data_IF_835240867785
#
_entry.id   IF_835240867785
#
_cell.length_a   1.000
_cell.length_b   1.000
_cell.length_c   1.000
_cell.angle_alpha   90.00
_cell.angle_beta   90.00
_cell.angle_gamma   90.00
#
_symmetry.space_group_name_H-M   'P 1'
#
loop_
_entity.id
_entity.type
_entity.pdbx_description
1 polymer ?
#
# COMPACT_ATOMS: atom_id res chain seq x y z
N UNK A 1 34.34 -21.01 -12.33
CA UNK A 1 34.06 -22.21 -13.07
C UNK A 1 32.75 -22.15 -12.55
N UNK A 2 32.11 -22.73 -14.28
CA UNK A 2 30.65 -22.30 -14.90
C UNK A 2 30.21 -24.15 -14.28
N UNK A 3 28.90 -24.24 -13.48
CA UNK A 3 28.53 -25.35 -13.13
C UNK A 3 27.09 -25.21 -14.09
N UNK A 4 27.29 -26.37 -15.00
CA UNK A 4 25.95 -26.77 -15.79
C UNK A 4 25.81 -27.91 -15.44
N UNK A 5 24.55 -28.30 -14.97
CA UNK A 5 23.88 -29.44 -15.37
C UNK A 5 23.08 -29.57 -16.38
N UNK A 6 23.15 -30.89 -17.12
CA UNK A 6 22.38 -31.02 -18.42
C UNK A 6 21.49 -32.27 -17.46
N UNK A 7 20.17 -32.04 -17.78
CA UNK A 7 19.01 -33.60 -17.01
C UNK A 7 18.10 -33.85 -18.34
N UNK A 8 18.16 -34.96 -18.58
CA UNK A 8 16.94 -35.29 -19.64
C UNK A 8 16.57 -36.33 -19.22
N UNK A 9 15.12 -36.73 -18.78
CA UNK A 9 14.10 -37.13 -18.04
C UNK A 9 13.23 -37.96 -19.87
N UNK A 10 13.50 -39.17 -20.00
CA UNK A 10 12.60 -39.81 -21.10
C UNK A 10 11.68 -40.50 -20.55
N UNK A 11 10.46 -40.45 -20.45
CA UNK A 11 9.57 -41.97 -19.57
C UNK A 11 8.87 -42.18 -21.26
N UNK A 12 7.96 -43.70 -21.45
CA UNK A 12 7.79 -43.53 -22.51
C UNK A 12 6.38 -43.94 -22.06
N UNK A 13 5.70 -44.38 -23.23
CA UNK A 13 4.24 -44.67 -23.68
C UNK A 13 4.21 -46.66 -23.13
N UNK A 14 2.97 -46.66 -22.22
CA UNK A 14 2.56 -47.93 -22.51
C UNK A 14 0.78 -47.73 -23.02
N UNK A 15 0.37 -47.85 -23.89
CA UNK A 15 -0.84 -48.39 -24.78
C UNK A 15 -1.31 -49.84 -24.14
N UNK A 16 -2.92 -49.44 -23.76
CA UNK A 16 -3.58 -50.49 -24.28
C UNK A 16 -5.13 -50.37 -23.87
N UNK A 17 -6.53 -50.16 -23.96
CA UNK A 17 -7.05 -50.11 -25.00
C UNK A 17 -8.19 -50.05 -25.05
N UNK A 18 -9.07 -49.64 -26.46
CA UNK A 18 -10.18 -48.94 -26.75
C UNK A 18 -11.47 -48.41 -25.96
N UNK A 19 -12.02 -47.37 -26.24
CA UNK A 19 -13.02 -47.35 -27.02
C UNK A 19 -13.54 -45.88 -27.53
N UNK A 20 -13.27 -45.59 -29.07
CA UNK A 20 -14.20 -44.87 -29.72
C UNK A 20 -14.44 -43.36 -29.36
N UNK A 21 -14.26 -42.01 -29.56
CA UNK A 21 -14.61 -41.83 -31.31
C UNK A 21 -15.90 -40.77 -30.79
N UNK A 22 -15.67 -39.59 -30.37
CA UNK A 22 -16.22 -38.58 -30.88
C UNK A 22 -15.54 -37.23 -30.38
N UNK A 23 -15.78 -36.33 -32.17
CA UNK A 23 -15.49 -34.82 -31.82
C UNK A 23 -13.75 -34.59 -31.96
N UNK A 24 -13.45 -34.42 -33.57
CA UNK A 24 -12.55 -33.61 -34.11
C UNK A 24 -13.55 -32.44 -34.74
N UNK A 25 -13.77 -31.46 -34.18
CA UNK A 25 -13.06 -30.69 -34.81
C UNK A 25 -13.58 -29.00 -33.78
N UNK A 26 -12.66 -28.10 -33.82
CA UNK A 26 -12.45 -26.12 -33.48
C UNK A 26 -12.80 -26.70 -31.75
N UNK A 27 -11.95 -26.81 -31.28
CA UNK A 27 -11.05 -26.70 -30.08
C UNK A 27 -9.49 -25.99 -30.46
N UNK A 28 -8.96 -24.94 -30.74
CA UNK A 28 -7.29 -25.02 -30.59
C UNK A 28 -7.18 -24.53 -29.16
N UNK A 29 -7.31 -25.60 -28.54
CA UNK A 29 -5.98 -25.26 -26.96
C UNK A 29 -5.06 -24.86 -27.89
N UNK A 30 -4.36 -23.66 -27.30
CA UNK A 30 -2.90 -23.51 -27.23
C UNK A 30 -2.94 -23.35 -25.56
N UNK A 31 -2.07 -24.69 -25.44
CA UNK A 31 -1.60 -24.94 -24.45
C UNK A 31 0.10 -24.40 -24.46
N UNK A 32 0.21 -23.14 -24.64
CA UNK A 32 1.28 -22.35 -24.28
C UNK A 32 1.93 -22.85 -23.25
N UNK A 33 3.00 -24.22 -23.14
CA UNK A 33 3.88 -24.05 -22.15
C UNK A 33 5.04 -23.32 -22.49
N UNK A 34 5.03 -22.41 -21.29
CA UNK A 34 6.29 -21.61 -21.64
C UNK A 34 7.17 -22.17 -20.55
N UNK A 35 8.27 -23.04 -20.76
CA UNK A 35 9.48 -23.30 -19.99
C UNK A 35 10.11 -22.30 -19.79
N UNK A 36 10.13 -21.58 -18.60
CA UNK A 36 10.86 -20.35 -18.16
C UNK A 36 11.88 -20.89 -16.91
N UNK A 37 13.07 -21.07 -18.08
CA UNK A 37 14.77 -21.90 -17.64
C UNK A 37 15.01 -20.14 -17.18
N UNK A 38 15.16 -20.07 -15.51
CA UNK A 38 15.78 -19.43 -14.87
C UNK A 38 17.45 -19.91 -15.19
N UNK A 39 18.21 -19.03 -15.21
CA UNK A 39 19.70 -18.95 -14.86
C UNK A 39 20.04 -17.96 -13.65
N UNK A 40 20.71 -18.81 -12.40
CA UNK A 40 20.82 -18.03 -11.05
C UNK A 40 22.17 -17.99 -11.00
N UNK A 41 22.80 -16.24 -11.16
CA UNK A 41 24.08 -16.18 -11.32
C UNK A 41 24.20 -15.99 -9.90
N UNK A 42 24.87 -16.79 -9.23
CA UNK A 42 26.05 -17.08 -7.81
C UNK A 42 26.96 -16.43 -7.87
N UNK A 43 27.37 -15.46 -7.02
CA UNK A 43 28.51 -14.63 -6.65
C UNK A 43 29.69 -15.65 -5.79
N UNK A 44 30.93 -16.15 -5.77
CA UNK A 44 31.74 -16.57 -5.03
C UNK A 44 32.34 -15.47 -3.91
N UNK A 45 32.48 -15.92 -3.10
CA UNK A 45 33.48 -14.88 -2.17
C UNK A 45 34.96 -15.51 -2.09
N UNK A 46 36.14 -14.77 -1.94
CA UNK A 46 36.98 -15.30 -1.49
C UNK A 46 37.67 -16.56 -1.33
N UNK A 47 36.50 -17.47 -0.51
CA UNK A 47 36.63 -18.42 0.79
C UNK A 47 36.04 -19.38 -0.59
N UNK A 48 35.61 -19.17 -1.42
CA UNK A 48 34.79 -20.65 -2.56
C UNK A 48 33.39 -20.43 -1.91
N UNK A 49 32.75 -19.56 -1.23
CA UNK A 49 30.84 -19.84 -0.51
C UNK A 49 30.33 -19.26 -1.88
N UNK A 50 29.82 -19.81 -2.62
CA UNK A 50 28.57 -19.32 -3.67
C UNK A 50 27.16 -19.12 -2.75
N UNK A 51 27.56 -17.66 -2.77
CA UNK A 51 25.85 -17.39 -2.85
C UNK A 51 25.01 -16.98 -4.00
N UNK A 52 23.83 -17.66 -4.37
CA UNK A 52 22.74 -17.90 -5.00
C UNK A 52 21.29 -16.89 -4.40
N UNK A 53 21.03 -15.96 -5.00
CA UNK A 53 20.03 -15.21 -4.22
C UNK A 53 18.76 -15.54 -5.12
N UNK A 54 17.98 -16.58 -5.01
CA UNK A 54 17.00 -16.97 -5.61
C UNK A 54 15.79 -15.75 -5.61
N UNK A 55 15.91 -14.82 -6.37
CA UNK A 55 15.00 -13.99 -6.66
C UNK A 55 13.53 -14.77 -7.64
N UNK A 56 12.79 -15.40 -6.69
CA UNK A 56 11.24 -14.91 -7.13
C UNK A 56 10.86 -14.46 -8.54
N UNK A 57 10.41 -15.08 -9.27
CA UNK A 57 9.94 -14.33 -10.46
C UNK A 57 8.77 -13.03 -9.56
N UNK A 58 8.68 -11.57 -9.95
CA UNK A 58 8.25 -10.54 -10.03
C UNK A 58 6.73 -10.78 -10.10
N UNK A 59 6.56 -11.36 -8.84
CA UNK A 59 4.54 -11.33 -8.90
C UNK A 59 4.09 -10.19 -7.89
N UNK A 60 4.78 -8.99 -8.17
CA UNK A 60 4.48 -7.67 -7.52
C UNK A 60 3.30 -7.62 -8.88
N UNK A 61 1.98 -7.74 -7.75
CA UNK A 61 0.53 -7.48 -8.48
C UNK A 61 0.94 -5.81 -9.05
N UNK A 62 0.59 -5.79 -9.76
CA UNK A 62 0.98 -5.01 -10.89
C UNK A 62 0.84 -3.05 -10.15
N UNK A 63 1.07 -2.75 -8.67
CA UNK A 63 0.98 -1.76 -8.80
C UNK A 63 0.78 -0.53 -9.50
N UNK A 64 1.21 0.14 -10.24
CA UNK A 64 1.90 0.63 -11.36
C UNK A 64 0.79 1.69 -12.06
N UNK A 65 -0.15 0.43 -12.62
CA UNK A 65 -0.63 0.42 -13.55
C UNK A 65 -2.02 0.72 -12.82
N UNK A 66 -2.17 0.12 -11.65
CA UNK A 66 -3.37 0.29 -10.71
C UNK A 66 -3.41 1.70 -9.77
N UNK A 67 -2.34 2.19 -9.88
CA UNK A 67 -1.75 3.95 -9.13
C UNK A 67 -2.40 4.71 -10.46
N UNK A 68 -1.75 4.28 -11.56
CA UNK A 68 -2.81 5.13 -13.08
C UNK A 68 -3.54 5.04 -13.16
N UNK A 69 -4.19 4.00 -13.30
CA UNK A 69 -5.81 3.43 -13.01
C UNK A 69 -6.66 4.64 -12.27
N UNK A 70 -6.23 4.25 -10.83
CA UNK A 70 -6.60 5.27 -9.87
C UNK A 70 -7.13 6.62 -10.26
N UNK A 71 -5.69 7.37 -10.45
CA UNK A 71 -5.58 8.71 -10.76
C UNK A 71 -6.09 8.98 -12.14
N UNK A 72 -6.53 8.10 -13.13
CA UNK A 72 -7.49 8.07 -14.40
C UNK A 72 -8.82 8.34 -13.75
N UNK A 73 -9.12 7.24 -12.94
CA UNK A 73 -10.59 7.29 -12.77
C UNK A 73 -11.05 8.63 -11.70
N UNK A 74 -9.88 9.36 -10.85
CA UNK A 74 -10.58 10.38 -9.84
C UNK A 74 -10.63 11.69 -10.99
N UNK A 75 -9.69 11.73 -12.10
CA UNK A 75 -9.98 12.33 -13.13
C UNK A 75 -11.05 12.62 -13.87
N UNK A 76 -11.60 11.32 -14.35
CA UNK A 76 -12.62 11.51 -15.48
C UNK A 76 -14.02 11.48 -14.28
N UNK A 77 -13.88 11.29 -12.83
CA UNK A 77 -15.05 11.19 -11.74
C UNK A 77 -14.91 12.88 -11.82
N UNK A 78 -14.45 13.59 -11.79
CA UNK A 78 -14.28 15.05 -11.82
C UNK A 78 -14.62 15.32 -12.74
N UNK A 79 -14.39 15.43 -13.93
CA UNK A 79 -15.16 15.67 -15.49
C UNK A 79 -16.50 14.97 -15.24
N UNK A 80 -16.69 14.12 -14.87
CA UNK A 80 -18.55 13.78 -15.28
C UNK A 80 -19.16 14.63 -14.40
N UNK A 81 -18.74 15.07 -12.89
CA UNK A 81 -19.04 15.88 -11.90
C UNK A 81 -19.52 16.67 -12.60
N UNK A 82 -18.61 17.46 -13.16
CA UNK A 82 -18.69 18.58 -13.95
C UNK A 82 -19.94 19.14 -15.14
N UNK A 83 -19.72 17.95 -15.98
CA UNK A 83 -20.74 17.34 -17.02
C UNK A 83 -22.22 17.71 -16.21
N UNK A 84 -22.17 16.60 -15.37
CA UNK A 84 -23.62 16.97 -14.29
C UNK A 84 -23.49 17.85 -13.95
N UNK A 85 -23.15 18.90 -13.59
CA UNK A 85 -23.32 20.19 -13.06
C UNK A 85 -24.12 21.09 -14.42
N UNK A 86 -23.50 21.27 -15.29
CA UNK A 86 -23.48 22.06 -16.75
C UNK A 86 -24.87 21.17 -17.15
N UNK A 87 -25.24 20.48 -17.16
CA UNK A 87 -26.51 19.48 -17.72
C UNK A 87 -27.70 20.12 -16.29
N UNK A 88 -27.77 20.02 -15.54
CA UNK A 88 -28.44 21.04 -14.20
C UNK A 88 -28.56 22.50 -14.87
N UNK A 89 -27.58 22.93 -15.37
CA UNK A 89 -27.99 24.44 -15.67
C UNK A 89 -28.51 24.47 -17.24
N UNK A 90 -28.49 23.50 -18.21
CA UNK A 90 -29.59 23.38 -19.19
C UNK A 90 -30.45 22.97 -18.90
N UNK A 91 -30.77 22.26 -18.19
CA UNK A 91 -32.38 21.99 -17.66
C UNK A 91 -33.33 23.11 -17.20
N UNK A 92 -32.41 23.75 -16.19
CA UNK A 92 -33.04 25.23 -15.56
C UNK A 92 -33.00 26.31 -16.77
N UNK A 93 -32.00 26.31 -17.58
CA UNK A 93 -32.19 27.19 -18.93
C UNK A 93 -33.36 27.08 -19.74
N UNK A 94 -33.53 25.62 -20.04
CA UNK A 94 -35.07 25.29 -20.66
C UNK A 94 -36.01 25.60 -20.23
N UNK A 95 -36.54 25.00 -18.85
CA UNK A 95 -37.73 25.34 -18.11
C UNK A 95 -37.92 27.03 -18.04
N UNK A 96 -36.50 28.07 -17.88
CA UNK A 96 -36.94 29.42 -17.95
C UNK A 96 -37.71 29.88 -19.49
N UNK A 97 -36.85 29.28 -20.70
CA UNK A 97 -37.16 29.33 -21.97
C UNK A 97 -39.00 28.81 -22.30
N UNK A 98 -38.79 27.88 -21.84
CA UNK A 98 -40.46 27.21 -21.59
C UNK A 98 -41.48 27.81 -21.24
N UNK A 99 -40.99 28.39 -20.09
CA UNK A 99 -42.05 29.53 -19.74
C UNK A 99 -42.15 30.84 -20.45
N UNK A 100 -41.36 31.98 -21.07
CA UNK A 100 -41.60 32.61 -21.84
C UNK A 100 -42.20 32.21 -23.06
N UNK A 101 -42.22 31.04 -23.63
CA UNK A 101 -42.52 31.12 -24.97
C UNK A 101 -44.10 30.72 -24.61
N UNK A 102 -44.42 30.09 -23.15
CA UNK A 102 -45.75 29.85 -23.15
C UNK A 102 -46.95 31.28 -22.61
N UNK A 103 -45.94 31.82 -21.91
CA UNK A 103 -46.45 33.23 -21.71
C UNK A 103 -46.52 33.94 -22.76
N UNK A 104 -46.05 34.26 -24.29
CA UNK A 104 -45.67 34.95 -25.32
C UNK A 104 -46.65 34.17 -26.26
N UNK A 105 -47.35 33.04 -26.36
CA UNK A 105 -48.22 31.87 -26.92
C UNK A 105 -49.25 32.67 -26.31
N UNK A 106 -49.49 32.82 -25.33
CA UNK A 106 -50.67 33.47 -24.22
C UNK A 106 -51.20 34.53 -24.91
N UNK A 107 -50.46 35.53 -25.00
CA UNK A 107 -50.10 36.91 -25.27
C UNK A 107 -50.23 36.95 -26.57
N UNK A 108 -50.13 36.01 -27.78
CA UNK A 108 -50.02 35.96 -29.08
C UNK A 108 -51.88 35.72 -29.17
N UNK A 109 -52.31 34.46 -28.67
CA UNK A 109 -53.38 33.80 -28.67
C UNK A 109 -54.78 34.86 -27.97
N UNK A 110 -54.28 35.63 -26.61
CA UNK A 110 -55.26 36.84 -26.33
C UNK A 110 -55.65 38.29 -27.52
N UNK A 111 -54.36 38.73 -28.26
CA UNK A 111 -54.54 39.46 -29.81
C UNK A 111 -55.33 38.64 -30.65
N UNK A 112 -55.33 37.37 -30.96
CA UNK A 112 -55.92 36.69 -31.93
C UNK A 112 -57.10 36.79 -31.95
N UNK A 113 -58.16 36.42 -30.42
CA UNK A 113 -59.57 36.59 -30.56
C UNK A 113 -60.04 37.59 -29.85
N UNK A 114 -59.36 38.73 -29.50
CA UNK A 114 -60.04 40.06 -29.01
C UNK A 114 -59.92 40.83 -30.09
N UNK A 115 -61.10 41.82 -30.68
CA UNK A 115 -61.92 42.37 -31.69
C UNK A 115 -60.81 44.17 -31.51
N UNK A 116 -59.81 44.23 -30.47
CA UNK A 116 -59.36 45.45 -30.19
C UNK A 116 -57.78 45.88 -31.27
N UNK A 117 -57.80 47.21 -31.62
CA UNK A 117 -57.32 47.29 -32.52
C UNK A 117 -56.09 47.90 -31.53
N UNK A 118 -55.02 46.91 -31.52
CA UNK A 118 -53.31 46.38 -31.11
C UNK A 118 -52.53 47.62 -32.31
N UNK A 119 -52.12 48.62 -31.33
CA UNK A 119 -50.73 49.59 -31.49
C UNK A 119 -50.06 49.31 -32.40
N UNK A 120 -49.21 49.65 -33.66
CA UNK A 120 -47.70 49.46 -34.28
C UNK A 120 -46.91 48.85 -32.92
N UNK A 121 -46.44 49.66 -32.16
CA UNK A 121 -45.89 49.74 -30.59
C UNK A 121 -45.76 48.07 -30.24
N UNK A 122 -47.34 47.42 -30.29
CA UNK A 122 -47.29 46.53 -29.28
C UNK A 122 -46.69 45.35 -30.29
N UNK A 123 -46.57 45.54 -31.48
CA UNK A 123 -45.68 44.75 -32.70
C UNK A 123 -44.63 44.66 -32.13
N UNK A 124 -44.21 45.85 -32.29
CA UNK A 124 -42.51 46.08 -32.47
C UNK A 124 -41.84 45.83 -30.91
N UNK A 125 -42.95 45.90 -29.91
CA UNK A 125 -42.19 45.14 -28.39
C UNK A 125 -42.05 43.59 -28.63
N UNK A 126 -43.15 42.92 -29.74
CA UNK A 126 -43.24 42.01 -29.43
C UNK A 126 -41.88 41.16 -30.71
N UNK A 127 -41.70 41.82 -31.61
CA UNK A 127 -40.39 41.72 -32.17
C UNK A 127 -39.13 41.62 -31.50
N UNK A 128 -39.01 42.37 -30.67
CA UNK A 128 -38.47 42.29 -29.78
C UNK A 128 -37.91 41.20 -28.94
N UNK A 129 -38.93 41.15 -27.98
CA UNK A 129 -38.94 39.76 -27.77
C UNK A 129 -38.61 38.76 -28.22
N UNK A 130 -39.24 38.30 -28.94
CA UNK A 130 -38.50 37.65 -30.21
C UNK A 130 -37.55 37.14 -30.41
N UNK A 131 -37.22 38.24 -31.14
CA UNK A 131 -35.39 38.34 -31.36
C UNK A 131 -34.43 38.03 -29.98
N UNK A 132 -34.36 38.29 -29.18
CA UNK A 132 -33.74 38.35 -27.56
C UNK A 132 -34.13 36.83 -27.59
N UNK A 133 -35.18 35.74 -27.38
CA UNK A 133 -35.15 34.56 -27.67
C UNK A 133 -34.35 33.85 -28.54
N UNK A 134 -34.63 34.35 -29.47
CA UNK A 134 -34.02 33.50 -30.84
C UNK A 134 -32.40 33.55 -30.64
N UNK A 135 -31.88 34.64 -30.04
CA UNK A 135 -30.40 34.75 -29.62
C UNK A 135 -30.20 33.83 -28.76
N UNK A 136 -31.06 33.94 -27.64
CA UNK A 136 -30.53 32.93 -26.57
C UNK A 136 -30.78 31.19 -26.72
N UNK A 137 -31.74 31.41 -27.30
CA UNK A 137 -31.94 29.65 -27.95
C UNK A 137 -30.53 29.25 -29.07
N UNK A 138 -29.87 30.18 -29.63
CA UNK A 138 -28.87 29.78 -30.14
C UNK A 138 -27.82 29.14 -29.48
N UNK A 139 -27.53 30.50 -28.83
CA UNK A 139 -26.33 29.95 -27.56
C UNK A 139 -26.64 28.91 -26.73
N UNK A 140 -27.90 28.55 -26.36
CA UNK A 140 -28.41 27.13 -25.56
C UNK A 140 -28.03 26.47 -26.57
N UNK A 141 -28.08 26.23 -27.95
CA UNK A 141 -28.20 24.70 -28.94
C UNK A 141 -26.39 24.83 -29.06
N UNK A 142 -26.00 26.01 -29.01
CA UNK A 142 -24.20 25.61 -28.82
C UNK A 142 -23.65 24.74 -27.92
N UNK A 143 -23.81 25.27 -26.96
CA UNK A 143 -23.75 24.96 -25.55
C UNK A 143 -23.91 23.39 -25.63
N UNK A 144 -25.06 23.00 -26.23
CA UNK A 144 -25.57 21.44 -26.07
C UNK A 144 -25.03 21.16 -26.98
N UNK A 145 -24.60 21.25 -27.84
CA UNK A 145 -23.81 20.30 -29.32
C UNK A 145 -22.36 19.79 -28.37
N UNK A 146 -21.96 20.91 -27.85
CA UNK A 146 -20.29 21.08 -27.22
C UNK A 146 -20.53 19.80 -26.38
N UNK A 147 -21.56 20.09 -25.12
CA UNK A 147 -21.92 18.81 -24.34
C UNK A 147 -22.04 17.34 -24.72
N UNK A 148 -22.27 17.01 -26.14
CA UNK A 148 -22.59 16.09 -26.43
C UNK A 148 -21.55 15.14 -26.87
N UNK A 149 -20.56 16.59 -27.43
CA UNK A 149 -18.75 15.89 -27.76
C UNK A 149 -18.39 14.76 -26.84
N UNK A 150 -18.14 16.26 -25.26
CA UNK A 150 -17.72 15.77 -24.27
C UNK A 150 -17.80 14.47 -24.08
N UNK A 151 -19.54 14.52 -23.82
CA UNK A 151 -19.95 13.34 -22.91
C UNK A 151 -19.53 11.76 -24.07
N UNK A 152 -19.63 11.78 -25.28
CA UNK A 152 -18.99 10.65 -26.11
C UNK A 152 -17.71 10.05 -25.81
N UNK A 153 -16.46 11.25 -26.01
CA UNK A 153 -15.20 11.09 -24.83
C UNK A 153 -15.28 10.60 -24.04
N UNK A 154 -16.27 11.17 -22.70
CA UNK A 154 -15.89 10.38 -21.51
C UNK A 154 -16.58 9.08 -21.82
N UNK A 155 -17.67 8.49 -22.25
CA UNK A 155 -18.16 7.29 -22.71
C UNK A 155 -16.99 6.54 -23.23
N UNK A 156 -16.25 6.61 -24.35
CA UNK A 156 -15.28 6.00 -24.29
C UNK A 156 -13.61 5.99 -23.36
N UNK A 157 -13.12 6.53 -22.75
CA UNK A 157 -12.33 6.90 -21.61
C UNK A 157 -12.85 5.51 -20.65
N UNK A 158 -13.97 5.91 -20.35
CA UNK A 158 -14.80 4.93 -19.13
C UNK A 158 -14.85 3.43 -19.43
N UNK A 159 -15.37 3.41 -21.01
CA UNK A 159 -14.82 2.16 -21.50
C UNK A 159 -13.81 1.27 -21.79
N UNK A 160 -12.94 2.07 -22.24
CA UNK A 160 -10.97 1.64 -22.14
C UNK A 160 -11.01 1.18 -20.87
N UNK A 161 -11.43 2.11 -19.41
CA UNK A 161 -10.50 1.82 -18.91
C UNK A 161 -11.65 0.46 -17.95
N UNK A 162 -12.74 0.14 -18.45
CA UNK A 162 -13.09 -1.00 -18.03
C UNK A 162 -12.76 -1.79 -18.77
N UNK A 163 -12.29 -2.20 -19.80
CA UNK A 163 -11.01 -3.26 -20.42
C UNK A 163 -9.87 -3.38 -19.08
N UNK A 164 -9.67 -2.23 -18.75
CA UNK A 164 -7.93 -2.02 -18.39
C UNK A 164 -8.08 -2.76 -17.06
N UNK A 165 -9.26 -2.37 -16.46
CA UNK A 165 -9.90 -3.32 -14.80
C UNK A 165 -9.83 -4.97 -15.06
N UNK A 166 -11.03 -5.56 -16.41
CA UNK A 166 -10.98 -6.68 -16.59
C UNK A 166 -9.56 -7.15 -16.63
N UNK A 167 -8.83 -7.06 -17.72
CA UNK A 167 -7.09 -7.34 -18.06
C UNK A 167 -6.84 -7.47 -16.74
N UNK A 168 -6.49 -6.03 -15.74
CA UNK A 168 -5.74 -6.41 -14.36
C UNK A 168 -6.71 -7.91 -13.39
N UNK A 169 -7.56 -7.91 -13.47
CA UNK A 169 -8.63 -8.78 -12.72
C UNK A 169 -8.29 -10.52 -12.86
N UNK A 170 -7.64 -10.66 -14.33
CA UNK A 170 -7.52 -11.77 -15.29
C UNK A 170 -6.27 -12.40 -14.73
N UNK A 171 -5.31 -11.23 -14.61
CA UNK A 171 -3.52 -11.31 -14.46
C UNK A 171 -3.81 -11.34 -12.84
N UNK A 172 -4.50 -11.13 -11.81
CA UNK A 172 -4.29 -11.61 -10.56
C UNK A 172 -4.77 -12.72 -10.60
N UNK A 173 -5.89 -13.52 -10.61
CA UNK A 173 -6.40 -14.88 -10.46
C UNK A 173 -5.38 -15.66 -11.11
N UNK A 174 -4.92 -15.26 -12.43
CA UNK A 174 -3.81 -16.80 -13.07
C UNK A 174 -2.59 -16.71 -12.25
N UNK A 175 -2.18 -15.64 -11.77
CA UNK A 175 -0.51 -15.34 -11.24
C UNK A 175 -0.46 -15.93 -10.20
N UNK A 176 -1.96 -15.59 -9.06
CA UNK A 176 -1.61 -16.24 -7.78
C UNK A 176 -1.34 -18.10 -7.80
N UNK A 177 -2.21 -18.59 -8.68
CA UNK A 177 -2.67 -19.87 -8.97
C UNK A 177 -0.89 -20.30 -9.13
N UNK A 178 -0.28 -19.62 -10.26
CA UNK A 178 0.85 -20.38 -10.96
C UNK A 178 1.73 -20.38 -9.79
N UNK A 179 1.99 -19.01 -9.39
CA UNK A 179 3.04 -18.71 -8.15
C UNK A 179 3.10 -19.86 -7.14
N UNK A 180 1.63 -19.87 -6.42
CA UNK A 180 1.49 -21.02 -5.46
C UNK A 180 2.14 -22.32 -6.16
N UNK A 181 2.07 -22.92 -6.83
CA UNK A 181 2.48 -24.71 -7.55
C UNK A 181 3.78 -23.99 -7.72
N UNK A 182 4.40 -22.95 -8.06
CA UNK A 182 5.52 -22.85 -8.97
C UNK A 182 6.67 -22.30 -6.78
N UNK A 183 6.47 -22.04 -6.20
CA UNK A 183 5.90 -21.81 -4.80
C UNK A 183 6.62 -22.60 -4.16
N UNK A 184 5.59 -23.92 -4.04
CA UNK A 184 5.46 -25.43 -3.71
C UNK A 184 6.85 -26.46 -4.36
N UNK A 185 6.61 -26.05 -6.19
CA UNK A 185 8.20 -26.73 -6.75
C UNK A 185 8.86 -26.27 -6.13
N UNK A 186 9.56 -24.99 -6.27
CA UNK A 186 11.02 -24.73 -5.35
C UNK A 186 11.26 -24.85 -4.27
N UNK A 187 10.42 -25.13 -3.15
CA UNK A 187 10.47 -25.12 -1.76
C UNK A 187 10.55 -26.61 -2.04
N UNK A 188 10.10 -27.51 -2.52
CA UNK A 188 10.28 -29.10 -2.21
C UNK A 188 12.21 -29.27 -2.91
N UNK A 189 12.43 -28.71 -4.43
CA UNK A 189 13.83 -28.25 -4.92
C UNK A 189 15.26 -27.68 -4.11
N UNK A 190 14.96 -26.95 -3.27
CA UNK A 190 15.60 -26.61 -1.95
C UNK A 190 15.57 -27.13 -1.14
N UNK A 191 14.65 -27.71 -0.83
CA UNK A 191 14.80 -28.58 0.61
C UNK A 191 15.97 -30.41 0.01
N UNK A 192 15.44 -30.57 -1.20
CA UNK A 192 16.44 -31.43 -1.93
C UNK A 192 17.81 -31.13 -2.45
N UNK A 193 18.18 -30.04 -2.49
CA UNK A 193 19.65 -29.29 -2.84
C UNK A 193 20.09 -29.07 -1.21
N UNK A 194 19.36 -28.95 -0.48
CA UNK A 194 19.56 -28.22 0.98
C UNK A 194 20.35 -29.80 1.32
N UNK A 195 19.79 -31.13 1.43
CA UNK A 195 19.82 -32.38 1.74
C UNK A 195 20.92 -33.00 1.37
N UNK A 196 21.22 -32.83 -0.54
CA UNK A 196 22.57 -33.16 -1.23
C UNK A 196 23.66 -32.26 -0.99
N UNK A 197 23.61 -30.81 -0.55
CA UNK A 197 24.83 -30.16 -0.54
C UNK A 197 25.69 -30.52 1.17
N UNK A 198 25.12 -31.25 1.94
CA UNK A 198 25.84 -30.97 3.38
C UNK A 198 27.12 -30.16 3.77
N UNK A 199 26.53 -28.98 3.16
CA UNK A 199 26.90 -27.45 3.77
C UNK A 199 26.00 -26.85 4.21
N UNK A 200 25.85 -26.92 5.53
CA UNK A 200 24.69 -26.03 6.26
C UNK A 200 25.24 -24.60 5.48
N UNK A 201 24.39 -23.66 4.88
CA UNK A 201 24.31 -22.10 4.72
C UNK A 201 24.58 -22.08 6.30
N UNK A 202 25.37 -20.83 5.90
CA UNK A 202 25.44 -19.77 7.43
C UNK A 202 24.12 -19.14 7.20
N UNK A 203 23.18 -19.96 8.02
CA UNK A 203 21.28 -19.60 8.18
C UNK A 203 21.84 -18.94 9.38
N UNK A 204 21.73 -17.39 9.59
CA UNK A 204 21.34 -17.00 10.80
C UNK A 204 19.95 -17.36 11.43
N UNK A 205 20.17 -17.71 12.50
CA UNK A 205 18.90 -18.41 13.17
C UNK A 205 18.14 -17.06 13.67
N UNK A 206 16.67 -17.59 13.04
CA UNK A 206 15.75 -16.22 13.20
C UNK A 206 15.37 -16.08 14.73
N UNK A 207 15.54 -14.60 15.06
CA UNK A 207 15.30 -14.37 16.38
C UNK A 207 16.46 -14.63 17.06
N UNK A 208 17.64 -14.20 16.32
CA UNK A 208 18.66 -14.13 17.35
C UNK A 208 19.52 -13.47 16.63
N UNK A 209 20.61 -12.76 17.32
CA UNK A 209 21.56 -11.72 17.12
C UNK A 209 22.95 -11.87 16.91
N UNK A 210 23.31 -13.06 16.08
CA UNK A 210 24.02 -13.85 16.05
C UNK A 210 24.30 -13.27 14.41
N UNK A 211 24.37 -12.41 14.26
CA UNK A 211 25.13 -12.04 12.89
C UNK A 211 26.13 -10.47 12.63
N UNK A 212 27.15 -10.13 11.83
CA UNK A 212 27.68 -8.80 11.60
C UNK A 212 26.28 -7.40 11.35
N UNK A 213 25.37 -7.25 11.29
CA UNK A 213 24.57 -6.25 11.23
C UNK A 213 23.90 -6.93 9.43
N UNK A 214 22.90 -5.83 8.88
CA UNK A 214 22.15 -5.69 7.85
C UNK A 214 23.43 -5.66 6.42
N UNK A 215 23.51 -6.50 5.66
CA UNK A 215 24.33 -6.41 4.29
C UNK A 215 23.65 -6.05 3.34
N UNK A 216 22.24 -6.51 3.46
CA UNK A 216 21.49 -6.18 2.19
C UNK A 216 19.84 -6.61 2.69
N UNK A 217 19.47 -6.36 1.29
CA UNK A 217 17.66 -6.02 1.21
C UNK A 217 17.13 -6.74 0.20
N UNK A 218 16.29 -7.61 0.42
CA UNK A 218 15.45 -7.81 -1.08
C UNK A 218 14.93 -7.36 -1.74
N UNK A 219 14.00 -7.44 -3.52
CA UNK A 219 13.19 -6.57 -3.45
C UNK A 219 12.08 -6.57 -3.09
N UNK A 220 10.98 -5.39 -3.13
CA UNK A 220 9.82 -5.29 -2.33
C UNK A 220 8.78 -7.10 -3.04
N UNK A 221 8.23 -7.74 -1.66
CA UNK A 221 7.35 -8.35 -2.18
C UNK A 221 5.62 -7.67 -1.82
N UNK A 222 5.51 -7.34 -3.10
CA UNK A 222 3.70 -6.63 -2.74
C UNK A 222 2.91 -7.81 -1.97
N UNK A 223 2.38 -8.10 -0.76
CA UNK A 223 1.32 -8.56 -0.14
C UNK A 223 0.14 -7.96 -0.69
N UNK A 224 -0.36 -7.30 -0.49
CA UNK A 224 -1.67 -6.67 -0.98
C UNK A 224 -2.11 -5.45 -1.44
N UNK A 225 -3.37 -4.20 -1.08
CA UNK A 225 -3.57 -3.36 -0.43
C UNK A 225 -3.96 -3.50 0.79
N UNK A 226 -4.02 -2.01 1.20
CA UNK A 226 -4.82 -2.58 3.24
C UNK A 226 -6.31 -2.42 2.56
N UNK A 227 -6.89 -3.00 3.88
CA UNK A 227 -8.37 -3.67 4.01
C UNK A 227 -9.68 -2.48 3.40
N UNK A 228 -8.98 -1.25 4.41
CA UNK A 228 -9.97 -0.03 3.72
C UNK A 228 -9.84 0.83 2.30
N UNK A 229 -8.88 0.04 1.83
CA UNK A 229 -8.63 0.64 0.15
C UNK A 229 -8.14 1.97 -0.20
N UNK A 230 -7.43 2.07 -1.42
CA UNK A 230 -6.84 3.13 -1.96
C UNK A 230 -6.69 4.55 -1.25
N UNK A 231 -7.69 5.02 -0.84
CA UNK A 231 -8.06 6.38 -0.25
C UNK A 231 -7.30 6.01 1.49
N UNK A 232 -7.27 5.54 1.99
CA UNK A 232 -5.91 4.88 3.05
C UNK A 232 -4.39 5.13 3.01
N UNK A 233 -4.02 5.77 2.54
CA UNK A 233 -2.39 5.49 2.34
C UNK A 233 -1.85 5.46 3.50
N UNK A 234 -1.69 6.02 4.44
CA UNK A 234 -0.83 6.04 5.65
C UNK A 234 -1.47 4.53 7.20
N UNK A 235 -0.96 4.04 7.58
CA UNK A 235 -0.89 2.88 8.33
C UNK A 235 0.45 2.31 8.79
N UNK A 236 0.27 0.88 9.44
CA UNK A 236 0.87 0.17 9.65
C UNK A 236 0.41 -1.29 9.63
N UNK A 237 1.57 -2.59 9.69
CA UNK A 237 1.22 -3.44 9.58
C UNK A 237 2.80 -4.65 9.84
N UNK A 238 2.40 -5.53 10.26
CA UNK A 238 3.45 -6.64 10.56
C UNK A 238 3.07 -7.82 10.86
N UNK A 239 3.73 -8.35 11.92
CA UNK A 239 3.30 -9.96 12.26
C UNK A 239 3.63 -9.83 13.77
N UNK A 240 3.16 -10.28 14.86
CA UNK A 240 3.04 -10.31 16.58
C UNK A 240 4.27 -11.42 16.69
N UNK A 241 5.63 -10.54 17.38
CA UNK A 241 6.31 -11.27 18.05
C UNK A 241 5.85 -11.96 19.42
N UNK A 242 5.98 -12.99 19.76
CA UNK A 242 5.96 -13.53 21.10
C UNK A 242 6.71 -14.18 21.42
N UNK A 243 7.43 -13.78 22.26
CA UNK A 243 8.84 -14.81 23.13
C UNK A 243 7.99 -16.20 23.65
N UNK A 244 6.69 -16.11 24.09
CA UNK A 244 6.01 -16.90 25.16
C UNK A 244 5.08 -17.87 23.70
N UNK A 245 4.75 -17.82 22.94
CA UNK A 245 3.81 -18.26 21.70
C UNK A 245 4.54 -18.60 20.57
N UNK A 246 5.71 -19.11 20.40
CA UNK A 246 6.27 -19.12 19.01
C UNK A 246 5.52 -20.22 17.57
N UNK A 247 4.66 -20.50 18.48
CA UNK A 247 3.79 -20.72 17.04
C UNK A 247 2.76 -19.65 16.78
N UNK A 248 2.53 -18.88 16.74
CA UNK A 248 1.82 -17.62 17.05
C UNK A 248 1.81 -17.11 15.38
N UNK A 249 1.12 -17.45 14.45
CA UNK A 249 1.26 -16.65 13.55
C UNK A 249 -0.20 -15.84 13.05
N UNK A 250 0.27 -14.23 14.14
CA UNK A 250 -0.55 -13.06 13.97
C UNK A 250 -0.33 -12.19 13.17
N UNK A 251 -0.92 -11.60 12.06
CA UNK A 251 -0.45 -10.93 11.10
C UNK A 251 -1.72 -9.38 11.70
N UNK A 252 -1.14 -8.45 11.52
CA UNK A 252 -1.79 -7.28 11.96
C UNK A 252 -1.90 -6.18 11.06
N UNK A 253 -3.01 -5.12 10.08
CA UNK A 253 -2.92 -4.75 9.55
C UNK A 253 -4.10 -3.13 10.24
N UNK A 254 -3.62 -1.61 10.04
CA UNK A 254 -3.98 -0.99 10.93
C UNK A 254 -3.36 0.43 10.14
N UNK A 255 -4.49 0.31 8.91
CA UNK A 255 -4.66 1.82 8.55
C UNK A 255 -5.36 2.62 9.07
N UNK A 256 -4.33 4.01 9.02
CA UNK A 256 -4.95 5.10 9.59
C UNK A 256 -6.05 5.53 8.99
N UNK A 257 -7.19 6.67 9.31
CA UNK A 257 -7.97 7.28 8.45
C UNK A 257 -7.51 8.46 7.46
N UNK A 258 -8.14 8.68 6.59
CA UNK A 258 -7.69 9.48 5.33
C UNK A 258 -7.06 11.19 6.08
N UNK A 259 -7.03 11.22 7.18
CA UNK A 259 -6.46 12.13 7.22
C UNK A 259 -5.25 12.31 7.77
N UNK A 260 -4.51 11.16 7.47
CA UNK A 260 -3.42 10.60 8.04
C UNK A 260 -2.92 10.51 9.15
N UNK A 261 -4.26 10.82 10.51
CA UNK A 261 -3.92 11.37 12.08
C UNK A 261 -4.50 10.14 12.46
N UNK A 262 -5.49 9.14 12.64
CA UNK A 262 -6.45 8.89 13.92
C UNK A 262 -6.14 7.32 13.16
N UNK A 263 -5.89 6.70 14.40
CA UNK A 263 -5.67 5.07 14.59
C UNK A 263 -6.78 4.40 15.41
N UNK A 264 -7.55 3.97 14.34
CA UNK A 264 -8.97 3.39 14.97
C UNK A 264 -9.30 2.05 14.98
N UNK A 265 -9.36 1.10 13.64
CA UNK A 265 -9.78 -0.13 13.16
C UNK A 265 -8.54 -1.04 12.81
N UNK A 266 -8.07 -1.80 13.58
CA UNK A 266 -7.11 -2.77 12.69
C UNK A 266 -7.93 -4.17 12.75
N UNK A 267 -7.75 -5.13 12.25
CA UNK A 267 -7.55 -6.43 11.49
C UNK A 267 -6.30 -7.19 11.73
N UNK A 268 -6.76 -8.40 12.95
CA UNK A 268 -5.96 -9.34 12.87
C UNK A 268 -6.32 -10.74 11.92
N UNK A 269 -5.15 -11.45 11.70
CA UNK A 269 -4.79 -12.87 10.80
C UNK A 269 -4.48 -13.74 11.41
N UNK A 270 -4.80 -15.18 11.52
CA UNK A 270 -4.35 -15.81 12.16
C UNK A 270 -3.08 -16.70 11.30
N UNK A 271 -2.71 -16.61 9.94
CA UNK A 271 -2.33 -17.18 9.16
C UNK A 271 -1.77 -16.08 7.99
N UNK A 272 -0.55 -16.17 7.37
CA UNK A 272 -0.62 -15.54 6.21
C UNK A 272 -1.36 -15.48 5.08
N UNK A 273 -1.68 -16.76 4.84
CA UNK A 273 -2.86 -17.27 3.86
C UNK A 273 -4.29 -16.66 4.13
N UNK A 274 -4.63 -16.09 5.00
CA UNK A 274 -6.04 -15.30 5.62
C UNK A 274 -5.79 -14.21 5.13
N UNK A 275 -4.84 -13.67 5.50
CA UNK A 275 -3.92 -12.12 5.15
C UNK A 275 -4.47 -12.06 4.13
N UNK A 276 -3.52 -12.33 2.71
CA UNK A 276 -3.43 -12.83 1.26
C UNK A 276 -4.93 -12.64 0.71
N UNK A 277 -5.65 -13.52 0.99
CA UNK A 277 -7.71 -13.50 1.07
C UNK A 277 -8.42 -12.88 1.32
N UNK A 278 -7.82 -11.92 2.16
CA UNK A 278 -8.95 -11.34 3.04
C UNK A 278 -9.83 -12.06 4.07
N UNK A 279 -9.58 -13.25 4.61
CA UNK A 279 -10.48 -14.23 4.91
C UNK A 279 -10.68 -14.14 6.00
N UNK A 280 -11.44 -14.46 7.16
CA UNK A 280 -11.32 -15.07 9.05
C UNK A 280 -10.27 -13.62 9.66
N UNK A 281 -10.81 -12.43 9.18
CA UNK A 281 -10.31 -11.40 9.89
C UNK A 281 -10.96 -10.77 11.05
N UNK A 282 -10.21 -10.61 12.05
CA UNK A 282 -10.98 -10.15 13.35
C UNK A 282 -10.84 -8.62 13.30
N UNK A 283 -11.89 -7.95 13.07
CA UNK A 283 -11.55 -6.22 13.35
C UNK A 283 -12.40 -5.85 14.38
N UNK A 284 -11.32 -4.98 14.92
CA UNK A 284 -10.85 -4.23 16.52
C UNK A 284 -10.86 -3.05 16.14
N UNK A 285 -11.30 -2.20 17.67
CA UNK A 285 -11.31 -0.65 17.30
C UNK A 285 -10.73 -0.30 18.58
N UNK A 286 -9.70 0.89 18.32
CA UNK A 286 -9.19 1.14 19.23
C UNK A 286 -9.68 2.70 19.75
N UNK A 287 -9.72 3.29 20.88
CA UNK A 287 -10.00 4.40 21.28
C UNK A 287 -8.99 5.64 21.35
N UNK A 288 -9.01 6.13 19.62
CA UNK A 288 -8.12 7.39 19.13
C UNK A 288 -6.35 7.16 19.38
N UNK A 289 -5.77 6.10 18.46
CA UNK A 289 -4.25 6.24 18.71
C UNK A 289 -3.93 7.52 17.66
N UNK A 290 -2.61 7.33 17.05
CA UNK A 290 -1.97 9.14 16.59
C UNK A 290 -1.34 8.33 15.44
N UNK A 291 -0.91 8.15 14.76
CA UNK A 291 -0.31 8.53 13.44
C UNK A 291 -0.08 6.85 13.30
N UNK A 292 1.03 6.59 12.38
CA UNK A 292 1.50 5.16 11.90
C UNK A 292 2.31 4.30 12.84
N UNK A 293 2.93 4.89 13.77
CA UNK A 293 4.00 4.13 14.61
C UNK A 293 3.81 3.53 15.46
N UNK A 294 2.82 2.31 15.02
CA UNK A 294 2.34 1.23 16.25
C UNK A 294 2.51 0.07 15.86
N UNK A 295 2.85 -1.01 17.23
CA UNK A 295 3.29 -2.24 16.72
C UNK A 295 3.08 -3.17 17.30
N UNK A 296 2.24 -4.25 16.64
CA UNK A 296 1.69 -5.29 17.88
C UNK A 296 3.15 -6.45 18.11
N UNK A 297 3.31 -6.59 19.63
CA UNK A 297 4.14 -7.09 20.27
C UNK A 297 3.50 -8.22 21.68
N UNK A 298 3.64 -9.61 21.75
CA UNK A 298 3.20 -10.43 22.85
C UNK A 298 1.63 -9.98 22.92
N UNK A 299 1.37 -10.20 21.69
CA UNK A 299 -0.40 -10.18 21.92
C UNK A 299 -0.86 -8.78 22.49
N UNK A 300 -0.12 -7.61 22.29
CA UNK A 300 -0.67 -6.59 22.63
C UNK A 300 -0.25 -5.18 21.39
N UNK A 301 -1.37 -4.25 21.50
CA UNK A 301 -0.78 -2.90 20.38
C UNK A 301 -0.70 -1.89 21.29
N UNK A 302 0.49 -1.76 20.72
CA UNK A 302 1.18 -0.29 21.43
C UNK A 302 0.90 0.81 20.31
N UNK A 303 1.00 2.13 21.03
CA UNK A 303 0.72 3.35 20.04
C UNK A 303 0.63 4.22 20.72
N UNK A 304 0.88 5.89 19.68
CA UNK A 304 0.76 6.82 20.61
C UNK A 304 -1.03 7.17 20.57
N UNK A 305 -1.03 7.48 22.08
CA UNK A 305 -1.87 8.25 22.52
C UNK A 305 -2.42 9.17 22.18
N UNK A 306 -3.29 9.37 21.01
CA UNK A 306 -4.21 10.92 21.04
C UNK A 306 -3.95 12.39 20.88
N UNK A 307 -2.96 13.19 20.74
CA UNK A 307 -2.95 14.53 20.78
C UNK A 307 -1.74 14.39 22.44
N UNK A 308 -1.25 13.37 22.29
CA UNK A 308 -0.54 13.21 23.70
C UNK A 308 0.76 12.86 23.72
N UNK A 309 1.68 13.03 24.64
CA UNK A 309 3.20 11.89 24.69
C UNK A 309 3.09 11.37 25.38
N UNK A 310 1.51 10.85 25.49
CA UNK A 310 1.38 9.30 26.38
C UNK A 310 1.88 7.74 25.42
N UNK A 311 1.90 6.92 25.85
CA UNK A 311 2.47 5.39 25.56
C UNK A 311 0.93 4.71 25.67
N UNK A 312 0.36 4.21 24.94
CA UNK A 312 -1.00 3.29 25.01
C UNK A 312 -0.79 1.37 24.62
N UNK A 313 -0.85 0.89 25.50
CA UNK A 313 -0.98 -0.40 25.43
C UNK A 313 -2.28 -1.22 25.49
N UNK A 314 -2.60 -1.94 24.30
CA UNK A 314 -3.77 -2.49 24.02
C UNK A 314 -4.00 -3.54 23.68
N UNK A 315 -4.63 -4.63 24.36
CA UNK A 315 -4.82 -6.20 24.34
C UNK A 315 -5.57 -6.04 23.17
N UNK A 316 -5.35 -7.03 22.40
CA UNK A 316 -5.40 -7.53 21.11
C UNK A 316 -6.81 -8.54 21.25
N UNK A 317 -6.39 -9.17 22.09
CA UNK A 317 -7.69 -10.61 22.44
C UNK A 317 -8.96 -9.61 23.26
N UNK A 318 -8.51 -9.18 24.34
CA UNK A 318 -9.89 -8.78 25.19
C UNK A 318 -10.27 -7.53 24.62
N UNK A 319 -9.86 -6.94 23.08
CA UNK A 319 -9.75 -5.48 22.44
C UNK A 319 -10.23 -4.14 23.84
N UNK A 320 -9.29 -4.27 24.60
CA UNK A 320 -9.13 -3.20 25.33
C UNK A 320 -7.80 -2.23 25.98
N UNK A 321 -8.05 -1.18 26.35
CA UNK A 321 -6.70 -0.67 26.74
C UNK A 321 -6.46 -0.66 28.20
N UNK A 322 -5.19 -1.56 28.54
CA UNK A 322 -4.27 -1.90 29.42
C UNK A 322 -3.98 -1.26 30.29
N UNK A 323 -3.02 -0.03 29.47
CA UNK A 323 -2.32 0.66 30.37
C UNK A 323 -2.06 2.06 29.31
N UNK A 324 -1.72 3.19 29.96
CA UNK A 324 -1.50 4.70 29.56
C UNK A 324 -0.36 4.74 29.99
N UNK A 325 0.79 5.23 29.64
CA UNK A 325 1.67 5.61 30.19
C UNK A 325 2.37 7.11 29.88
N UNK A 326 3.02 7.96 30.28
CA UNK A 326 3.76 9.38 29.65
C UNK A 326 5.11 8.87 29.69
N UNK A 327 5.29 9.25 28.16
CA UNK A 327 6.70 9.43 27.27
C UNK A 327 8.03 10.40 28.18
N UNK A 328 8.34 10.60 28.88
CA UNK A 328 9.16 11.78 28.98
C UNK A 328 9.76 12.21 28.61
N UNK A 329 9.17 13.76 28.14
CA UNK A 329 10.25 14.67 27.21
C UNK A 329 9.88 14.72 25.79
N UNK A 330 9.25 13.20 25.46
CA UNK A 330 8.87 13.08 24.21
C UNK A 330 7.42 14.79 23.90
N UNK A 331 8.38 14.45 22.23
CA UNK A 331 6.82 15.71 21.37
C UNK A 331 6.46 14.77 21.06
N UNK A 332 4.96 15.61 20.61
CA UNK A 332 3.86 14.98 20.06
C UNK A 332 3.17 16.19 19.52
N UNK A 333 2.36 15.69 18.58
CA UNK A 333 1.47 16.64 17.75
C UNK A 333 2.14 17.10 16.51
N UNK A 334 2.83 16.40 15.90
CA UNK A 334 3.39 16.54 14.38
C UNK A 334 4.38 17.51 14.41
N UNK A 335 5.24 18.32 15.95
CA UNK A 335 6.47 18.75 16.12
C UNK A 335 7.46 18.00 15.47
N UNK A 336 7.66 17.03 15.86
CA UNK A 336 9.11 15.87 15.26
C UNK A 336 8.34 14.58 14.36
N UNK A 337 7.73 14.83 13.24
CA UNK A 337 7.31 13.72 12.81
C UNK A 337 8.34 13.12 11.72
N UNK A 338 8.55 12.01 11.37
CA UNK A 338 9.24 11.79 10.06
C UNK A 338 9.12 12.62 8.75
N UNK A 339 9.88 12.42 7.42
CA UNK A 339 9.91 13.56 6.29
C UNK A 339 8.98 12.75 5.21
N UNK A 340 7.77 13.69 4.87
CA UNK A 340 6.52 13.24 4.79
C UNK A 340 5.38 12.38 4.70
N UNK A 341 5.76 12.24 6.65
CA UNK A 341 4.80 11.15 7.32
C UNK A 341 4.36 11.95 8.49
N UNK A 342 3.28 12.59 8.43
CA UNK A 342 2.60 13.77 9.88
C UNK A 342 2.54 12.60 11.04
N UNK A 343 2.42 13.22 12.17
CA UNK A 343 1.72 12.65 13.67
C UNK A 343 2.07 11.45 13.84
N UNK A 344 3.90 11.18 13.43
CA UNK A 344 4.26 9.81 13.97
C UNK A 344 5.89 10.82 14.52
N UNK A 345 5.52 11.22 15.40
CA UNK A 345 6.10 12.06 16.58
C UNK A 345 6.76 10.61 17.52
N UNK A 346 6.10 9.65 18.08
CA UNK A 346 6.15 8.62 18.58
C UNK A 346 6.18 7.51 17.89
N UNK A 347 7.25 6.52 18.07
CA UNK A 347 7.48 5.38 16.88
C UNK A 347 7.77 4.26 17.19
N UNK A 348 7.07 3.28 17.53
CA UNK A 348 7.30 1.73 18.52
C UNK A 348 7.82 1.21 17.48
N UNK A 349 8.93 0.41 18.26
CA UNK A 349 9.67 -0.85 17.17
C UNK A 349 10.07 -2.10 18.13
N UNK A 350 10.03 -3.44 17.15
CA UNK A 350 10.06 -4.24 17.65
C UNK A 350 11.47 -5.21 17.65
N UNK A 351 12.61 -5.70 18.59
CA UNK A 351 13.63 -6.19 17.78
C UNK A 351 13.74 -7.67 18.49
N UNK A 352 14.65 -8.69 18.29
CA UNK A 352 15.23 -9.77 19.49
C UNK A 352 15.07 -9.51 20.87
N UNK A 353 15.37 -8.22 21.36
CA UNK A 353 15.43 -7.70 22.97
C UNK A 353 14.10 -7.46 23.69
N UNK A 354 12.92 -7.22 22.42
CA UNK A 354 11.70 -7.32 23.15
C UNK A 354 11.19 -5.67 22.35
N UNK A 355 10.84 -4.84 23.29
CA UNK A 355 10.13 -3.35 23.19
C UNK A 355 10.60 -2.26 22.57
N UNK A 356 10.73 -1.20 21.77
CA UNK A 356 11.59 -0.09 21.65
C UNK A 356 10.64 0.76 21.53
N UNK A 357 10.63 2.64 21.98
CA UNK A 357 10.33 3.51 21.52
C UNK A 357 11.23 4.68 20.58
N UNK A 358 11.08 5.11 19.16
CA UNK A 358 11.37 5.61 18.62
C UNK A 358 11.11 7.53 18.48
N UNK A 359 11.68 8.62 19.39
CA UNK A 359 10.84 9.46 19.08
C UNK A 359 11.71 10.98 19.57
N UNK A 360 11.36 12.23 19.63
CA UNK A 360 12.45 12.93 19.74
C UNK A 360 11.75 14.22 20.45
N UNK A 361 12.74 14.62 21.76
CA UNK A 361 12.45 15.82 22.82
C UNK A 361 12.92 17.31 22.18
N UNK A 362 12.14 18.31 23.00
CA UNK A 362 12.81 19.58 23.11
C UNK A 362 14.60 20.03 23.55
N UNK A 363 14.95 19.06 23.92
CA UNK A 363 16.71 18.85 24.32
C UNK A 363 17.17 18.13 23.75
N UNK A 364 16.51 17.51 22.67
CA UNK A 364 17.30 16.76 21.95
C UNK A 364 17.23 17.60 20.47
N UNK A 365 16.51 18.82 20.10
CA UNK A 365 16.33 19.83 18.85
C UNK A 365 15.77 19.13 17.93
N UNK A 366 15.37 17.97 18.22
CA UNK A 366 14.40 17.16 17.10
C UNK A 366 15.31 15.62 16.78
N UNK A 367 16.28 15.56 17.19
CA UNK A 367 17.43 14.52 17.13
C UNK A 367 16.71 13.39 17.10
N UNK A 368 16.65 12.26 16.69
CA UNK A 368 16.03 11.26 17.57
C UNK A 368 16.81 10.45 18.88
N UNK A 369 15.84 10.56 19.55
CA UNK A 369 15.87 9.40 20.89
C UNK A 369 15.34 8.35 20.70
N UNK A 370 16.26 6.99 21.46
CA UNK A 370 15.20 6.07 21.45
C UNK A 370 15.66 5.64 22.68
N UNK A 371 14.24 4.70 23.29
CA UNK A 371 14.48 3.97 24.68
C UNK A 371 13.83 2.93 24.67
N UNK A 372 14.34 1.97 25.02
CA UNK A 372 14.33 0.72 25.89
C UNK A 372 12.90 0.42 26.67
N UNK A 373 11.79 -0.04 26.29
CA UNK A 373 10.71 0.09 27.27
C UNK A 373 10.55 -1.33 28.21
N UNK A 374 10.38 -0.94 29.19
CA UNK A 374 9.76 -2.28 29.58
C UNK A 374 8.17 -2.73 28.97
N UNK A 375 7.91 -3.87 28.82
CA UNK A 375 6.37 -4.41 27.69
C UNK A 375 5.38 -4.08 28.87
N UNK A 376 5.73 -4.69 30.17
CA UNK A 376 5.02 -4.85 30.79
C UNK A 376 3.99 -3.42 31.63
N UNK A 377 5.31 -2.86 32.15
CA UNK A 377 4.81 -1.24 32.80
C UNK A 377 4.91 0.22 32.38
N UNK A 378 5.32 -0.01 30.48
CA UNK A 378 6.26 1.10 29.73
C UNK A 378 7.27 2.11 30.63
N UNK A 379 7.88 1.22 31.67
CA UNK A 379 8.65 2.34 31.66
C UNK A 379 9.65 2.30 31.30
N UNK A 380 10.62 3.72 30.82
CA UNK A 380 11.78 3.51 30.35
C UNK A 380 12.99 2.87 31.17
N UNK A 381 13.62 2.25 30.70
CA UNK A 381 14.43 1.55 31.13
C UNK A 381 15.77 1.81 30.93
N UNK A 382 16.02 2.35 29.36
CA UNK A 382 17.45 3.17 29.13
C UNK A 382 17.25 3.57 27.55
N UNK A 383 17.57 4.95 28.01
CA UNK A 383 17.72 5.83 26.61
C UNK A 383 18.84 6.03 26.34
N UNK A 384 18.87 6.70 24.96
CA UNK A 384 20.03 6.54 23.80
C UNK A 384 19.31 8.16 23.12
N UNK A 385 20.15 9.23 23.07
CA UNK A 385 20.03 10.54 21.98
C UNK A 385 21.53 10.54 21.09
N UNK A 386 20.92 10.48 19.52
CA UNK A 386 21.60 9.95 18.27
C UNK A 386 21.58 11.85 18.14
N UNK A 387 22.44 11.79 16.67
CA UNK A 387 22.53 13.10 16.30
C UNK A 387 22.10 13.21 14.75
N UNK A 388 21.11 12.01 14.22
CA UNK A 388 20.19 12.45 13.61
C UNK A 388 18.98 12.88 13.59
N UNK A 389 18.54 14.01 12.84
CA UNK A 389 18.04 14.82 13.04
C UNK A 389 16.36 13.78 12.11
N UNK A 390 15.05 13.83 13.20
CA UNK A 390 14.20 12.73 12.75
C UNK A 390 13.48 13.30 11.54
N UNK A 391 13.11 14.39 11.56
CA UNK A 391 11.96 15.42 10.29
C UNK A 391 13.48 15.09 9.44
N UNK A 392 14.63 14.90 9.06
CA UNK A 392 15.10 14.30 7.75
C UNK A 392 15.42 13.17 7.11
N UNK A 393 14.08 12.11 7.72
CA UNK A 393 14.66 10.76 7.68
C UNK A 393 13.38 10.06 7.55
N UNK A 394 12.59 9.36 6.41
CA UNK A 394 11.26 8.60 6.30
C UNK A 394 11.27 7.79 6.86
N UNK A 395 12.19 7.21 7.42
CA UNK A 395 11.82 5.91 8.76
C UNK A 395 12.36 5.80 9.45
N UNK A 396 12.45 5.11 10.41
CA UNK A 396 13.92 4.18 11.28
C UNK A 396 12.98 2.85 11.96
N UNK A 397 14.23 1.85 12.10
CA UNK A 397 13.82 0.46 12.86
C UNK A 397 14.92 0.03 13.61
N UNK A 398 14.50 -0.93 14.33
CA UNK A 398 15.72 -1.31 15.22
C UNK A 398 15.67 -3.31 14.81
N UNK A 399 17.03 -3.31 15.11
CA UNK A 399 17.40 -4.87 14.75
C UNK A 399 18.75 -4.66 15.64
N UNK A 400 18.52 -6.14 16.69
CA UNK A 400 19.67 -6.56 17.65
C UNK A 400 19.91 -5.25 18.52
N UNK A 401 18.99 -4.02 18.88
CA UNK A 401 19.90 -2.94 19.82
C UNK A 401 20.15 -1.83 18.58
N UNK A 402 20.59 -2.29 17.31
CA UNK A 402 21.32 -1.28 16.54
C UNK A 402 19.93 -0.26 15.86
N UNK A 403 19.84 0.55 15.74
CA UNK A 403 18.49 1.69 15.27
C UNK A 403 19.42 1.89 13.61
N UNK A 404 18.47 1.67 13.08
CA UNK A 404 18.58 1.94 11.10
C UNK A 404 17.61 3.14 10.98
N UNK A 405 18.08 3.53 9.73
CA UNK A 405 17.35 4.92 9.74
C UNK A 405 17.32 4.93 8.02
N UNK A 406 16.39 5.37 7.29
CA UNK A 406 16.01 5.46 6.02
C UNK A 406 15.85 6.87 5.79
N UNK A 407 16.25 7.44 4.31
CA UNK A 407 15.72 8.26 3.42
C UNK A 407 15.67 8.19 1.94
N UNK A 408 14.68 8.97 1.58
CA UNK A 408 14.60 8.87 0.22
C UNK A 408 15.49 9.37 -0.74
N UNK A 409 15.95 8.44 -1.51
CA UNK A 409 17.04 9.22 -2.44
C UNK A 409 15.93 9.02 -4.49
N UNK A 410 14.74 8.61 -4.35
CA UNK A 410 13.69 9.13 -5.67
C UNK A 410 11.98 8.76 -5.25
N UNK A 411 11.61 8.97 -5.91
CA UNK A 411 10.35 8.55 -5.92
C UNK A 411 10.12 7.02 -6.15
N UNK A 412 10.58 5.85 -6.19
CA UNK A 412 11.13 4.36 -6.25
C UNK A 412 12.02 3.95 -5.30
N UNK A 413 12.76 4.63 -4.55
CA UNK A 413 14.09 4.27 -3.97
C UNK A 413 14.17 4.81 -2.53
N UNK A 414 14.34 4.14 -1.29
CA UNK A 414 15.05 4.75 -0.22
C UNK A 414 16.36 4.13 -0.11
N UNK A 415 17.08 4.79 0.50
CA UNK A 415 18.24 4.05 1.29
C UNK A 415 18.52 4.26 2.69
N UNK A 416 18.85 3.03 3.36
CA UNK A 416 19.41 2.73 4.82
C UNK A 416 20.90 3.00 4.89
N UNK A 417 21.02 4.38 5.78
CA UNK A 417 21.91 5.37 5.11
C UNK A 417 22.45 5.74 6.84
N UNK A 418 21.98 5.06 7.80
CA UNK A 418 22.87 5.66 9.01
C UNK A 418 22.11 4.60 9.86
N UNK A 419 23.10 3.91 10.54
CA UNK A 419 23.08 3.09 12.08
C UNK A 419 24.04 3.54 13.04
N UNK A 420 22.80 3.56 14.25
CA UNK A 420 23.45 3.70 15.62
C UNK A 420 23.35 2.21 16.26
N UNK A 421 25.00 2.16 17.22
CA UNK A 421 24.68 0.77 18.22
C UNK A 421 23.97 1.27 19.85
N UNK A 422 23.43 0.81 20.29
CA UNK A 422 23.08 1.35 21.26
C UNK A 422 23.72 0.84 22.76
N UNK A 423 24.67 -0.41 22.44
CA UNK A 423 25.38 -0.98 22.98
C UNK A 423 27.27 -0.11 23.16
N UNK A 424 27.74 0.38 21.79
CA UNK A 424 28.92 0.87 22.21
C UNK A 424 28.84 2.37 21.68
N UNK A 425 27.56 2.72 22.03
CA UNK A 425 27.19 4.67 21.43
C UNK A 425 27.45 4.89 20.02
N UNK A 426 28.11 4.23 18.96
CA UNK A 426 28.90 4.42 17.78
C UNK A 426 27.63 4.87 16.88
N UNK A 427 27.84 5.79 15.39
CA UNK A 427 27.34 5.99 14.71
C UNK A 427 27.96 5.97 13.30
N UNK A 428 27.42 5.38 12.52
CA UNK A 428 27.77 4.41 11.36
C UNK A 428 27.07 4.94 10.41
N UNK A 429 27.54 5.45 9.27
CA UNK A 429 26.90 5.58 8.09
C UNK A 429 27.15 4.18 7.06
N UNK A 430 26.08 4.06 6.58
CA UNK A 430 25.90 2.87 6.02
C UNK A 430 25.27 3.08 4.39
N UNK A 431 24.99 2.25 3.59
CA UNK A 431 24.89 2.37 2.44
C UNK A 431 23.90 0.96 1.47
N UNK A 432 22.78 0.90 2.00
CA UNK A 432 21.94 0.10 1.21
C UNK A 432 20.80 0.46 0.11
N UNK A 433 20.87 0.00 -0.86
CA UNK A 433 19.30 0.64 -1.46
C UNK A 433 18.34 -0.50 -1.66
N UNK A 434 17.17 0.44 -0.98
CA UNK A 434 15.82 -0.44 -0.69
C UNK A 434 14.70 0.16 -1.67
N UNK A 435 14.54 -0.64 -2.81
CA UNK A 435 13.21 -0.65 -3.61
C UNK A 435 11.93 -0.05 -3.15
N UNK A 436 11.12 0.98 -3.76
CA UNK A 436 9.79 1.02 -3.07
C UNK A 436 8.82 1.25 -4.53
N UNK A 437 7.66 0.82 -4.10
CA UNK A 437 6.35 0.79 -5.35
C UNK A 437 5.65 2.14 -5.72
N UNK A 438 5.43 2.67 -4.33
CA UNK A 438 5.12 4.07 -4.69
C UNK A 438 5.94 4.70 -3.57
N UNK A 439 5.70 6.20 -3.65
CA UNK A 439 6.20 7.59 -3.55
C UNK A 439 7.15 7.36 -2.01
N UNK A 440 6.03 7.29 -0.84
CA UNK A 440 5.96 7.44 0.62
C UNK A 440 5.95 6.38 1.50
N UNK A 441 7.11 6.10 2.19
CA UNK A 441 6.67 4.86 3.13
C UNK A 441 5.91 5.22 4.30
N UNK A 442 5.19 4.69 4.83
CA UNK A 442 4.53 5.47 6.12
C UNK A 442 4.76 4.45 7.17
N UNK A 443 5.37 3.76 7.57
CA UNK A 443 6.18 2.79 8.78
C UNK A 443 6.95 1.66 7.87
N UNK A 444 7.72 1.57 8.62
CA UNK A 444 8.56 0.47 8.72
C UNK A 444 8.85 -0.34 10.15
N UNK A 445 8.07 -2.14 9.99
CA UNK A 445 8.09 -2.65 11.45
C UNK A 445 8.54 -3.79 10.95
N UNK A 446 9.90 -3.81 11.84
CA UNK A 446 11.16 -5.30 11.81
C UNK A 446 10.09 -5.89 12.23
N UNK A 447 10.24 -7.62 12.32
CA UNK A 447 9.86 -8.69 12.27
C UNK A 447 10.88 -9.74 12.74
N UNK A 448 11.45 -9.89 13.86
CA UNK A 448 12.09 -10.81 14.71
C UNK A 448 11.78 -12.37 14.33
N UNK A 449 10.56 -12.77 13.81
CA UNK A 449 10.16 -14.02 13.96
C UNK A 449 10.26 -14.18 12.15
N UNK A 450 10.46 -13.36 11.18
CA UNK A 450 10.72 -14.10 9.85
C UNK A 450 11.91 -12.95 9.01
N UNK A 451 12.50 -12.31 10.37
CA UNK A 451 13.72 -11.11 9.30
C UNK A 451 13.34 -10.64 8.43
N UNK A 452 12.06 -9.75 8.59
CA UNK A 452 11.74 -9.25 7.30
C UNK A 452 11.46 -8.02 7.85
N UNK A 453 11.34 -6.95 7.13
CA UNK A 453 10.99 -5.73 7.02
C UNK A 453 9.23 -5.64 6.55
N UNK A 454 8.11 -5.24 7.31
CA UNK A 454 6.93 -5.15 6.97
C UNK A 454 6.33 -3.58 6.61
N UNK A 455 6.45 -3.25 5.58
CA UNK A 455 6.53 -2.02 5.37
C UNK A 455 5.05 -1.31 5.11
N UNK A 456 4.85 0.01 4.90
CA UNK A 456 3.36 0.24 5.00
C UNK A 456 3.58 1.43 3.92
N UNK A 457 3.44 1.04 2.37
CA UNK A 457 4.09 2.16 1.28
C UNK A 457 2.58 2.56 0.56
N UNK A 458 2.06 3.53 1.08
CA UNK A 458 0.78 4.76 0.21
C UNK A 458 -0.42 3.81 0.01
N UNK A 459 -0.58 2.88 0.99
CA UNK A 459 -1.84 1.99 1.51
C UNK A 459 -1.24 0.46 0.93
N UNK A 460 -0.44 0.57 0.65
CA UNK A 460 -0.01 -1.33 -0.08
C UNK A 460 0.77 -1.46 1.09
N UNK A 461 0.89 -3.10 1.80
CA UNK A 461 1.69 -3.80 2.20
C UNK A 461 2.78 -5.00 1.91
N UNK A 462 3.64 -3.97 1.38
CA UNK A 462 5.12 -4.55 1.48
C UNK A 462 5.80 -5.18 2.32
N UNK A 463 6.60 -6.40 1.96
CA UNK A 463 7.70 -7.22 2.56
C UNK A 463 9.00 -7.33 2.21
N UNK A 464 10.03 -7.28 2.70
CA UNK A 464 11.38 -6.82 2.43
C UNK A 464 12.09 -8.12 3.13
N UNK A 465 12.96 -9.12 3.04
CA UNK A 465 13.27 -9.87 3.32
C UNK A 465 14.73 -9.09 3.73
N UNK A 466 15.44 -9.28 4.91
CA UNK A 466 16.80 -9.05 5.38
C UNK A 466 17.59 -9.90 5.38
N UNK A 467 18.79 -9.77 4.83
CA UNK A 467 20.32 -10.44 4.39
C UNK A 467 21.21 -9.62 5.50
N UNK A 468 21.71 -10.78 6.07
CA UNK A 468 22.36 -10.50 7.61
C UNK A 468 23.80 -11.09 7.13
N UNK A 469 25.18 -10.34 7.52
CA UNK A 469 26.57 -10.97 7.48
C UNK A 469 26.99 -11.54 8.61
N UNK A 470 27.23 -13.13 8.01
CA UNK A 470 27.62 -14.03 8.71
C UNK A 470 28.68 -13.53 10.22
N UNK A 471 28.43 -13.92 11.22
CA UNK A 471 30.05 -13.94 12.18
C UNK A 471 31.18 -14.50 11.83
N UNK A 472 32.23 -13.82 11.78
CA UNK A 472 33.28 -14.28 10.98
C UNK A 472 34.04 -14.52 12.17
#
# INVERSE_FOLDING_TARGET
MACRAASSVIMGKVITSCLLAAILQFGLVFTANVDLTFNVTGKADDKGICSCSVQMPDSTFPVLRMEELENTASALYVKVEREISKIAEYTKSIQFYEQRIRNLSIKVEHMEKTSISYAELDFELLKLEMTEMERLISQLKVSVIGGNVLIDQLYIEIKNMTVLVHRLEHLDKNNVLAIRREIVTLKNRLKECQERSGKENAYVPVGTCSHGGILNISKPFVTQLNWKGFAFKNGAWGRDYSTLKKDNNVYWVAPLNSDARYLEYYRLYNSYDDLLLYRNSRENRVDYGQGSGHVVYDGFLFYNCHASGDMCKHDINGNKLVLRRNLPGAVFNNRFSYAGVPWQDIDFVVDESGLWVIYSTEASTGNIVISKLNDTTLAVENAWQTRQYKPSVSNAFIVCGVLYAVRPVNTRKEEIFYAFDTKTGEEINISVTVDKVLETIQSINYSPEDHKLHVFNDGYLLSYQLEFQPLS
#
